data_IF_910228754482
#
_entry.id   IF_910228754482
#
_cell.length_a   1.000
_cell.length_b   1.000
_cell.length_c   1.000
_cell.angle_alpha   90.00
_cell.angle_beta   90.00
_cell.angle_gamma   90.00
#
_symmetry.space_group_name_H-M   'P 1'
#
loop_
_entity.id
_entity.type
_entity.pdbx_description
1 polymer ?
#
# COMPACT_ATOMS: atom_id res chain seq x y z
N UNK A 1 3.85 -26.48 5.71
CA UNK A 1 4.72 -25.55 4.93
C UNK A 1 5.17 -24.64 5.59
N UNK A 2 4.01 -23.95 5.45
CA UNK A 2 4.51 -22.00 5.79
C UNK A 2 4.37 -22.10 7.18
N UNK A 3 5.48 -22.67 7.94
CA UNK A 3 5.73 -22.13 9.17
C UNK A 3 7.05 -21.64 9.43
N UNK A 4 7.38 -20.60 8.63
CA UNK A 4 8.59 -19.73 8.62
C UNK A 4 8.44 -18.43 9.38
N UNK A 5 8.68 -18.03 10.57
CA UNK A 5 8.33 -16.72 11.37
C UNK A 5 9.89 -16.22 10.84
N UNK A 6 10.02 -15.84 9.49
CA UNK A 6 11.30 -15.28 8.92
C UNK A 6 11.24 -14.18 8.63
N UNK A 7 11.77 -12.79 8.85
CA UNK A 7 11.86 -11.69 8.69
C UNK A 7 12.04 -11.49 7.15
N UNK A 8 12.75 -12.19 6.09
CA UNK A 8 12.80 -12.08 4.95
C UNK A 8 11.36 -12.17 4.26
N UNK A 9 10.72 -13.29 4.87
CA UNK A 9 9.43 -13.32 4.17
C UNK A 9 8.40 -12.28 4.57
N UNK A 10 8.57 -11.36 5.78
CA UNK A 10 7.99 -10.01 5.58
C UNK A 10 8.07 -8.93 4.99
N UNK A 11 9.34 -8.86 4.51
CA UNK A 11 9.97 -7.86 3.71
C UNK A 11 9.72 -8.03 2.51
N UNK A 12 9.60 -8.96 1.66
CA UNK A 12 9.15 -9.18 0.62
C UNK A 12 7.82 -8.97 0.76
N UNK A 13 6.68 -9.71 1.45
CA UNK A 13 5.32 -9.30 1.52
C UNK A 13 5.08 -7.83 1.72
N UNK A 14 6.03 -6.51 2.14
CA UNK A 14 6.03 -5.39 2.65
C UNK A 14 6.10 -4.98 1.24
N UNK A 15 6.87 -5.20 0.39
CA UNK A 15 7.30 -4.58 -0.79
C UNK A 15 6.20 -4.93 -2.01
N UNK A 16 5.97 -6.37 -1.85
CA UNK A 16 4.99 -6.78 -3.03
C UNK A 16 3.57 -6.46 -2.87
N UNK A 17 2.96 -6.17 -1.62
CA UNK A 17 1.80 -5.69 -1.81
C UNK A 17 1.45 -4.41 -2.29
N UNK A 18 2.21 -3.24 -1.38
CA UNK A 18 1.87 -2.03 -1.70
C UNK A 18 1.95 -1.70 -3.30
N UNK A 19 3.09 -2.30 -4.08
CA UNK A 19 3.45 -2.05 -5.51
C UNK A 19 2.15 -2.96 -6.42
N UNK A 20 1.61 -4.32 -6.27
CA UNK A 20 0.50 -4.44 -6.95
C UNK A 20 -0.37 -4.20 -6.32
N UNK A 21 -0.74 -4.23 -5.11
CA UNK A 21 -1.84 -3.67 -4.52
C UNK A 21 -2.25 -2.12 -5.21
N UNK A 22 -1.17 -1.48 -5.62
CA UNK A 22 -1.56 0.13 -6.75
C UNK A 22 -1.74 0.10 -7.75
N UNK A 23 -1.30 -0.95 -8.49
CA UNK A 23 -1.35 -1.62 -9.67
C UNK A 23 -3.04 -2.01 -10.06
N UNK A 24 -3.52 -2.52 -8.97
CA UNK A 24 -4.90 -3.19 -8.82
C UNK A 24 -5.98 -1.98 -8.18
N UNK A 25 -5.39 -1.20 -7.94
CA UNK A 25 -6.65 -0.29 -7.13
C UNK A 25 -6.60 0.68 -8.67
N UNK A 26 -5.31 1.14 -9.27
CA UNK A 26 -5.89 2.20 -10.41
C UNK A 26 -6.08 1.60 -11.78
N UNK A 27 -6.12 -0.56 -11.87
CA UNK A 27 -7.09 -0.36 -12.82
C UNK A 27 -8.39 -0.95 -12.30
N UNK A 28 -8.59 -0.59 -10.90
CA UNK A 28 -10.04 -0.89 -10.85
C UNK A 28 -10.48 0.51 -10.98
N UNK A 29 -9.93 1.67 -10.54
CA UNK A 29 -10.48 2.73 -10.85
C UNK A 29 -10.71 3.00 -12.15
N UNK A 30 -9.39 2.75 -13.18
CA UNK A 30 -10.19 3.01 -14.72
C UNK A 30 -11.31 2.26 -15.07
N UNK A 31 -11.58 1.07 -14.49
CA UNK A 31 -12.69 -0.03 -14.77
C UNK A 31 -14.06 1.09 -14.19
N UNK A 32 -14.02 1.17 -12.84
CA UNK A 32 -15.31 2.80 -12.58
C UNK A 32 -15.21 3.76 -13.21
N UNK A 33 -14.51 4.40 -13.76
CA UNK A 33 -14.52 5.25 -14.71
C UNK A 33 -15.35 5.37 -16.00
N UNK A 34 -15.08 4.05 -16.77
CA UNK A 34 -15.67 3.45 -17.65
C UNK A 34 -17.33 3.51 -17.11
N UNK A 35 -17.13 3.03 -16.41
CA UNK A 35 -18.84 2.69 -16.12
C UNK A 35 -19.39 3.99 -15.25
N UNK A 36 -18.42 5.03 -15.54
CA UNK A 36 -19.49 6.66 -15.15
C UNK A 36 -19.49 6.84 -13.37
N UNK A 37 -18.80 6.24 -13.12
CA UNK A 37 -19.18 6.40 -11.40
C UNK A 37 -17.98 6.83 -10.97
N UNK A 38 -17.03 7.24 -11.82
CA UNK A 38 -15.82 8.16 -11.46
C UNK A 38 -16.42 9.62 -12.48
N UNK A 39 -16.31 10.44 -11.33
CA UNK A 39 -16.82 11.81 -11.98
C UNK A 39 -14.95 12.66 -12.32
N UNK A 40 -15.04 12.19 -14.24
CA UNK A 40 -13.37 12.57 -13.97
C UNK A 40 -13.07 14.42 -13.54
N UNK A 41 -14.31 14.96 -13.42
CA UNK A 41 -14.43 16.74 -13.41
C UNK A 41 -13.99 17.06 -12.54
N UNK A 42 -14.13 16.28 -10.98
CA UNK A 42 -13.91 16.26 -9.81
C UNK A 42 -12.30 16.40 -9.08
N UNK A 43 -11.83 15.58 -9.55
CA UNK A 43 -10.59 14.55 -8.67
C UNK A 43 -9.36 15.11 -9.79
N UNK A 44 -8.37 15.96 -8.93
CA UNK A 44 -7.26 16.14 -9.69
C UNK A 44 -6.33 15.01 -10.23
N UNK A 45 -5.71 14.48 -11.32
CA UNK A 45 -5.18 13.29 -11.14
C UNK A 45 -3.97 13.18 -10.18
N UNK A 46 -3.63 14.65 -9.41
CA UNK A 46 -2.59 14.34 -8.36
C UNK A 46 -3.46 13.69 -7.25
N UNK A 47 -4.72 14.29 -6.92
CA UNK A 47 -5.32 13.79 -5.59
C UNK A 47 -5.34 12.04 -5.60
N UNK A 48 -6.03 11.85 -7.14
CA UNK A 48 -6.06 10.34 -7.46
C UNK A 48 -4.64 9.71 -7.11
N UNK A 49 -3.85 10.28 -7.84
CA UNK A 49 -2.16 8.97 -7.66
C UNK A 49 -1.48 9.33 -5.79
N UNK A 50 -2.35 10.74 -4.98
CA UNK A 50 -1.78 10.25 -3.39
C UNK A 50 -2.41 9.55 -2.88
N UNK A 51 -3.97 9.43 -3.47
CA UNK A 51 -4.90 8.48 -2.54
C UNK A 51 -4.72 7.28 -2.68
N UNK A 52 -4.62 6.77 -4.12
CA UNK A 52 -4.64 5.43 -4.42
C UNK A 52 -3.04 5.10 -3.50
N UNK A 53 -2.42 5.41 -3.80
CA UNK A 53 -0.61 5.55 -2.81
C UNK A 53 -0.66 5.01 -1.37
N UNK A 54 -1.65 6.16 -0.81
CA UNK A 54 -2.37 5.98 0.71
C UNK A 54 -2.41 4.51 0.96
N UNK A 55 -3.26 3.85 0.14
CA UNK A 55 -4.61 2.79 0.00
C UNK A 55 -3.99 1.79 -0.33
N UNK A 56 -2.71 1.60 -1.24
CA UNK A 56 -1.72 0.49 -1.40
C UNK A 56 -0.86 0.58 -0.40
N UNK A 57 -0.22 0.93 0.02
CA UNK A 57 0.16 1.22 1.27
C UNK A 57 -0.28 0.70 2.65
N UNK A 58 -1.07 0.88 2.68
CA UNK A 58 -2.06 0.66 3.76
C UNK A 58 -2.99 -0.93 3.52
N UNK A 59 -2.69 -1.40 2.46
CA UNK A 59 -3.15 -2.84 2.19
C UNK A 59 -2.09 -3.54 2.68
N UNK A 60 -0.34 -3.27 3.36
CA UNK A 60 0.44 -4.40 3.94
C UNK A 60 -0.58 -4.50 5.78
N UNK A 61 -1.81 -3.55 6.13
CA UNK A 61 -2.55 -4.09 7.37
C UNK A 61 -2.89 -5.42 6.77
N UNK A 62 -3.27 -5.74 5.96
CA UNK A 62 -4.15 -6.82 5.85
C UNK A 62 -3.19 -8.64 5.98
N UNK A 63 -1.87 -8.32 5.64
CA UNK A 63 -0.85 -9.75 5.93
C UNK A 63 -0.09 -9.13 7.35
N UNK A 64 -0.46 -8.11 7.69
CA UNK A 64 0.08 -7.79 9.15
C UNK A 64 -1.10 -8.14 10.18
N UNK A 65 -2.30 -8.13 10.32
CA UNK A 65 -3.07 -8.75 11.09
C UNK A 65 -3.58 -10.29 10.62
N UNK A 66 -2.95 -10.61 9.71
CA UNK A 66 -3.13 -12.07 9.22
C UNK A 66 -1.76 -12.66 10.01
N UNK A 67 -0.40 -12.01 9.84
CA UNK A 67 0.17 -12.60 10.82
C UNK A 67 0.84 -12.21 12.60
N UNK A 68 -0.20 -11.58 12.99
CA UNK A 68 -0.47 -10.70 14.20
C UNK A 68 -1.74 -12.38 14.80
N UNK A 69 -2.27 -12.31 13.89
CA UNK A 69 -3.49 -13.59 14.69
C UNK A 69 -2.52 -14.92 14.79
N UNK A 70 -1.43 -14.98 14.16
CA UNK A 70 -0.67 -16.24 14.03
C UNK A 70 0.83 -16.15 15.14
N UNK A 71 0.62 -14.63 15.49
CA UNK A 71 1.90 -14.72 16.58
C UNK A 71 3.14 -14.24 15.49
N UNK A 72 3.52 -14.07 14.19
CA UNK A 72 4.42 -14.54 13.77
C UNK A 72 5.36 -12.76 13.89
N UNK A 73 5.91 -12.87 15.41
CA UNK A 73 6.79 -11.49 15.43
C UNK A 73 7.62 -10.83 14.44
N UNK A 74 8.61 -12.44 13.74
CA UNK A 74 9.76 -11.78 13.35
C UNK A 74 9.34 -11.29 11.83
N UNK A 75 8.44 -12.00 11.52
CA UNK A 75 7.50 -11.83 10.31
C UNK A 75 6.97 -10.38 10.18
N UNK A 76 6.14 -10.04 11.17
CA UNK A 76 5.67 -8.54 11.41
C UNK A 76 6.25 -7.62 11.34
N UNK A 77 7.50 -7.53 12.12
CA UNK A 77 8.65 -7.17 12.04
C UNK A 77 9.46 -6.43 10.54
N UNK A 78 9.58 -7.40 9.96
CA UNK A 78 10.34 -7.74 8.20
C UNK A 78 8.84 -6.95 7.59
N UNK A 79 7.54 -6.90 7.89
CA UNK A 79 6.75 -6.06 7.22
C UNK A 79 6.76 -4.34 7.33
N UNK A 80 7.06 -4.12 8.52
CA UNK A 80 7.03 -2.77 9.18
C UNK A 80 8.08 -1.93 8.58
N UNK A 81 9.47 -2.80 8.06
CA UNK A 81 10.25 -1.80 7.65
C UNK A 81 10.46 -1.59 6.49
N UNK A 82 9.74 -1.96 5.50
CA UNK A 82 9.53 -1.84 4.18
C UNK A 82 8.36 -0.71 3.80
N UNK A 83 6.98 -1.33 5.04
CA UNK A 83 5.56 0.09 5.18
C UNK A 83 6.59 1.01 5.41
N UNK A 84 7.35 1.57 6.32
CA UNK A 84 8.13 2.32 6.94
C UNK A 84 8.57 3.03 5.88
N UNK A 85 9.51 2.99 4.54
CA UNK A 85 10.35 3.31 3.54
C UNK A 85 9.08 3.97 2.64
N UNK A 86 7.85 3.13 2.79
CA UNK A 86 7.01 3.87 1.23
C UNK A 86 6.48 4.52 2.15
N UNK A 87 5.79 4.96 3.18
CA UNK A 87 5.43 5.93 3.97
C UNK A 87 6.32 6.99 3.60
N UNK A 88 7.30 7.17 4.30
CA UNK A 88 8.54 8.10 3.77
C UNK A 88 8.61 8.63 2.40
N UNK A 89 9.22 7.35 1.39
CA UNK A 89 8.66 7.94 -0.14
C UNK A 89 7.64 8.80 -0.54
N UNK A 90 6.08 8.32 0.12
CA UNK A 90 5.38 9.15 -0.40
C UNK A 90 5.02 10.36 0.53
N UNK A 91 5.50 10.53 1.58
CA UNK A 91 5.55 12.00 2.48
C UNK A 91 6.11 12.37 1.75
N UNK A 92 7.61 12.53 1.16
CA UNK A 92 8.25 13.00 0.19
C UNK A 92 7.91 13.36 -0.45
N UNK A 93 7.42 13.19 -1.64
CA UNK A 93 6.63 13.11 -3.11
C UNK A 93 5.46 13.65 -3.06
N UNK A 94 4.41 13.75 -1.82
CA UNK A 94 3.24 14.12 -1.68
C UNK A 94 3.14 15.53 -0.74
N UNK A 95 3.73 14.87 0.87
CA UNK A 95 3.67 15.72 1.76
C UNK A 95 4.30 16.98 1.57
N UNK A 96 5.67 17.08 1.32
CA UNK A 96 6.69 18.62 0.69
C UNK A 96 5.58 19.17 -0.38
N UNK A 97 4.91 18.41 -0.95
CA UNK A 97 3.84 19.73 -2.54
C UNK A 97 2.55 20.15 -1.47
N UNK A 98 2.14 19.86 0.04
CA UNK A 98 1.27 20.14 1.06
C UNK A 98 1.47 21.11 2.28
N UNK A 99 3.07 21.64 2.11
CA UNK A 99 3.58 22.51 3.26
C UNK A 99 4.28 23.84 2.58
N UNK A 100 4.44 23.63 0.71
CA UNK A 100 5.53 24.57 0.41
C UNK A 100 4.45 24.89 -0.16
#
# INVERSE_FOLDING_TARGET
>A
MLRRNEIWLGIILGIIIPFVGYALLLTAYENFDLWGWASNDQLSPDFRTRTLGLLAISLNLIPFALYNRLRYVSTMRGLIFPTMVYVVIWFVRFGVHLIA
#
